data_IF_235026877374
#
_entry.id   IF_235026877374
#
_cell.length_a   1.000
_cell.length_b   1.000
_cell.length_c   1.000
_cell.angle_alpha   90.00
_cell.angle_beta   90.00
_cell.angle_gamma   90.00
#
_symmetry.space_group_name_H-M   'P 1'
#
loop_
_entity.id
_entity.type
_entity.pdbx_description
1 polymer ?
#
# COMPACT_ATOMS: atom_id res chain seq x y z
N UNK A 1 -17.59 8.44 68.75
CA UNK A 1 -15.71 8.98 68.44
C UNK A 1 -15.96 9.14 66.62
N UNK A 2 -16.36 10.58 66.43
CA UNK A 2 -16.27 10.94 65.00
C UNK A 2 -14.66 10.86 64.90
N UNK A 3 -14.50 10.26 63.86
CA UNK A 3 -13.25 9.85 62.69
C UNK A 3 -13.41 11.15 61.84
N UNK A 4 -12.51 12.38 61.79
CA UNK A 4 -12.39 13.19 61.52
C UNK A 4 -11.81 12.80 60.27
N UNK A 5 -12.69 13.20 59.10
CA UNK A 5 -12.03 13.05 57.36
C UNK A 5 -11.19 14.03 57.11
N UNK A 6 -9.74 14.19 57.17
CA UNK A 6 -8.71 14.58 56.88
C UNK A 6 -9.63 14.95 55.37
N UNK A 7 -9.55 16.20 54.69
CA UNK A 7 -9.81 16.64 53.45
C UNK A 7 -8.76 16.72 52.67
N UNK A 8 -8.33 16.42 51.04
CA UNK A 8 -7.54 16.91 50.67
C UNK A 8 -7.18 19.18 50.47
N UNK A 9 -5.98 19.11 50.35
CA UNK A 9 -5.15 20.56 50.77
C UNK A 9 -5.26 20.34 48.80
N UNK A 10 -5.82 21.45 48.41
CA UNK A 10 -5.13 22.33 47.27
C UNK A 10 -4.13 22.48 46.82
N UNK A 11 -3.01 21.96 47.27
CA UNK A 11 -1.73 22.30 47.39
C UNK A 11 -1.49 20.47 47.03
N UNK A 12 -1.78 19.83 48.09
CA UNK A 12 -1.65 18.21 47.52
C UNK A 12 -2.57 17.84 46.23
N UNK A 13 -3.55 18.21 45.88
CA UNK A 13 -3.58 17.78 44.60
C UNK A 13 -3.00 18.85 43.25
N UNK A 14 -3.11 20.14 43.04
CA UNK A 14 -1.91 20.84 42.68
C UNK A 14 -0.77 19.32 42.44
N UNK A 15 -0.12 19.58 43.01
CA UNK A 15 1.19 18.18 42.99
C UNK A 15 1.05 17.49 42.01
N UNK A 16 0.04 16.87 42.62
CA UNK A 16 -0.78 15.29 41.67
C UNK A 16 -1.09 15.54 40.50
N UNK A 17 -1.54 16.77 40.01
CA UNK A 17 -1.85 16.73 38.67
C UNK A 17 -0.66 17.72 37.92
N UNK A 18 0.53 18.25 38.23
CA UNK A 18 1.82 18.63 37.99
C UNK A 18 2.59 17.24 37.74
N UNK A 19 2.58 16.46 38.73
CA UNK A 19 3.01 14.84 38.22
C UNK A 19 2.21 14.51 37.12
N UNK A 20 1.12 13.88 36.90
CA UNK A 20 0.75 13.42 36.34
C UNK A 20 0.77 14.25 34.34
N UNK A 21 1.03 15.35 34.94
CA UNK A 21 1.10 15.95 33.32
C UNK A 21 2.74 15.64 32.60
N UNK A 22 3.69 15.64 33.70
CA UNK A 22 5.00 15.59 33.29
C UNK A 22 5.05 14.35 32.77
N UNK A 23 4.25 12.90 33.41
CA UNK A 23 4.47 11.21 32.93
C UNK A 23 3.41 11.43 31.61
N UNK A 24 2.68 12.25 31.42
CA UNK A 24 2.07 12.23 30.01
C UNK A 24 2.53 12.88 29.06
N UNK A 25 3.58 14.17 29.38
CA UNK A 25 4.21 14.52 28.60
C UNK A 25 5.23 13.87 28.13
N UNK A 26 5.81 12.77 28.67
CA UNK A 26 6.59 11.94 28.54
C UNK A 26 5.97 10.60 27.19
N UNK A 27 5.04 10.38 27.80
CA UNK A 27 4.12 9.04 27.59
C UNK A 27 4.01 8.99 26.21
N UNK A 28 3.35 10.22 26.14
CA UNK A 28 2.61 10.81 25.03
C UNK A 28 3.31 10.36 23.21
N UNK A 29 4.31 11.35 23.37
CA UNK A 29 5.79 10.90 21.75
C UNK A 29 5.91 9.54 21.91
N UNK A 30 6.68 8.80 22.72
CA UNK A 30 7.11 6.87 23.16
C UNK A 30 5.63 6.53 22.80
N UNK A 31 4.46 6.80 22.95
CA UNK A 31 3.16 5.71 22.56
C UNK A 31 3.03 6.28 21.01
N UNK A 32 2.84 7.68 21.02
CA UNK A 32 2.91 7.63 19.30
C UNK A 32 3.80 7.25 18.39
N UNK A 33 5.09 6.78 18.62
CA UNK A 33 6.43 5.85 18.02
C UNK A 33 6.02 4.69 18.42
N UNK A 34 5.85 4.09 18.95
CA UNK A 34 5.13 2.69 19.39
C UNK A 34 4.32 2.27 18.46
N UNK A 35 2.87 3.01 18.68
CA UNK A 35 1.86 2.64 18.09
C UNK A 35 1.93 2.47 16.12
N UNK A 36 3.35 3.59 15.81
CA UNK A 36 3.37 3.87 14.23
C UNK A 36 4.52 2.69 14.23
N UNK A 37 5.46 2.32 14.63
CA UNK A 37 5.61 1.01 14.59
C UNK A 37 4.78 -0.38 14.47
N UNK A 38 4.15 -0.73 15.52
CA UNK A 38 3.11 -1.10 15.51
C UNK A 38 2.29 -1.50 13.92
N UNK A 39 2.22 -0.34 13.30
CA UNK A 39 1.22 -0.23 12.56
C UNK A 39 2.29 -0.44 10.98
N UNK A 40 3.48 -0.56 11.36
CA UNK A 40 4.74 -0.76 10.27
C UNK A 40 4.64 -2.45 9.90
N UNK A 41 4.39 -3.13 11.29
CA UNK A 41 4.44 -4.43 11.61
C UNK A 41 3.30 -4.75 10.85
N UNK A 42 2.46 -4.67 11.46
CA UNK A 42 0.91 -4.73 10.70
C UNK A 42 0.95 -4.98 9.26
N UNK A 43 1.47 -3.92 8.71
CA UNK A 43 1.47 -3.60 7.43
C UNK A 43 2.31 -4.63 6.43
N UNK A 44 3.89 -4.91 6.89
CA UNK A 44 4.73 -6.14 6.33
C UNK A 44 3.88 -7.43 6.64
N UNK A 45 3.19 -7.67 7.90
CA UNK A 45 2.45 -9.09 7.56
C UNK A 45 1.41 -9.23 6.70
N UNK A 46 0.59 -8.46 6.70
CA UNK A 46 -1.01 -8.14 5.59
C UNK A 46 -0.09 -8.29 4.43
N UNK A 47 0.83 -7.56 3.57
CA UNK A 47 1.49 -7.33 2.34
C UNK A 47 2.29 -8.99 2.77
N UNK A 48 3.15 -9.75 3.32
CA UNK A 48 3.84 -10.91 3.33
C UNK A 48 2.26 -12.24 3.20
N UNK A 49 0.64 -12.27 3.95
CA UNK A 49 0.04 -12.92 3.63
C UNK A 49 -0.57 -12.34 2.16
N UNK A 50 -0.52 -11.50 1.51
CA UNK A 50 -0.72 -11.63 0.23
C UNK A 50 -0.32 -12.15 -0.63
N UNK A 51 1.11 -11.93 -0.28
CA UNK A 51 2.12 -12.40 -1.46
C UNK A 51 2.05 -14.18 -1.41
N UNK A 52 1.72 -14.62 0.17
CA UNK A 52 1.75 -15.95 0.01
C UNK A 52 0.24 -16.51 -1.11
N UNK A 53 -0.52 -15.74 -0.86
CA UNK A 53 -2.26 -16.00 -1.15
C UNK A 53 -1.81 -15.80 -2.65
N UNK A 54 -1.06 -15.07 -3.43
CA UNK A 54 -0.70 -15.11 -4.65
C UNK A 54 -0.37 -16.19 -5.42
N UNK A 55 1.06 -16.68 -4.55
CA UNK A 55 1.25 -17.76 -4.46
C UNK A 55 1.16 -18.80 -4.96
N UNK A 56 -0.09 -19.43 -3.23
CA UNK A 56 -1.18 -20.50 -3.45
C UNK A 56 -1.71 -20.17 -4.84
N UNK A 57 -2.33 -19.28 -5.15
CA UNK A 57 -2.99 -19.27 -6.20
C UNK A 57 -2.56 -19.16 -7.62
N UNK A 58 -1.38 -19.03 -7.96
CA UNK A 58 -0.33 -19.24 -9.18
C UNK A 58 -0.25 -20.94 -8.96
N UNK A 59 0.36 -21.62 -7.82
CA UNK A 59 0.43 -22.95 -7.48
C UNK A 59 -0.47 -23.55 -7.72
N UNK A 60 -2.17 -23.17 -7.69
CA UNK A 60 -3.28 -23.93 -7.66
C UNK A 60 -3.35 -23.56 -9.21
N UNK A 61 -3.43 -22.93 -10.48
CA UNK A 61 -3.00 -22.32 -11.38
C UNK A 61 -1.98 -23.19 -12.04
N UNK A 62 -1.44 -23.97 -12.03
CA UNK A 62 -0.27 -24.34 -12.63
C UNK A 62 0.98 -23.62 -12.83
N UNK A 63 1.05 -22.66 -11.83
CA UNK A 63 2.25 -21.67 -12.09
C UNK A 63 1.43 -20.26 -12.36
N UNK A 64 0.34 -20.16 -13.36
CA UNK A 64 -0.29 -19.25 -13.79
C UNK A 64 -0.81 -17.73 -13.15
N UNK A 65 -0.18 -16.82 -13.19
CA UNK A 65 -0.82 -15.51 -12.59
C UNK A 65 -1.50 -14.97 -12.68
N UNK A 66 -2.54 -14.22 -11.59
CA UNK A 66 -3.25 -13.33 -12.09
C UNK A 66 -2.82 -11.92 -12.16
N UNK A 67 -4.39 -11.07 -12.79
CA UNK A 67 -3.67 -10.13 -13.28
C UNK A 67 -3.17 -8.87 -12.05
N UNK A 68 -2.58 -8.07 -12.03
CA UNK A 68 -2.27 -6.62 -11.76
C UNK A 68 -2.86 -5.52 -11.01
N UNK A 69 -3.91 -5.58 -12.26
CA UNK A 69 -5.38 -4.53 -12.11
C UNK A 69 -6.37 -4.82 -11.93
N UNK A 70 -7.37 -4.02 -11.35
CA UNK A 70 -8.65 -4.03 -11.11
C UNK A 70 -9.49 -4.08 -12.20
N UNK A 71 -10.59 -5.13 -12.39
CA UNK A 71 -11.54 -5.23 -13.48
C UNK A 71 -12.94 -5.88 -13.06
N UNK A 72 -14.11 -5.88 -13.67
CA UNK A 72 -15.21 -6.46 -13.53
C UNK A 72 -15.32 -7.83 -14.33
N UNK A 73 -14.06 -7.89 -15.04
CA UNK A 73 -14.12 -9.25 -15.80
C UNK A 73 -12.71 -9.66 -16.00
N UNK A 74 -12.88 -10.77 -17.13
CA UNK A 74 -11.16 -11.42 -17.76
C UNK A 74 -10.83 -10.81 -18.28
N UNK A 75 -9.74 -9.75 -18.49
CA UNK A 75 -9.08 -9.03 -19.65
C UNK A 75 -7.89 -9.74 -20.41
N UNK A 76 -8.26 -10.29 -21.84
CA UNK A 76 -7.62 -11.63 -22.10
C UNK A 76 -7.64 -12.42 -22.10
N UNK A 77 -8.33 -13.01 -20.75
CA UNK A 77 -8.94 -14.37 -20.34
C UNK A 77 -8.14 -14.87 -18.75
N UNK A 78 -7.40 -13.58 -18.50
CA UNK A 78 -6.15 -13.70 -17.26
C UNK A 78 -7.35 -12.60 -15.88
N UNK A 79 -8.03 -12.97 -15.08
CA UNK A 79 -8.69 -12.68 -13.82
C UNK A 79 -8.14 -11.81 -12.87
N UNK A 80 -8.40 -11.06 -12.95
CA UNK A 80 -8.26 -9.57 -12.02
C UNK A 80 -7.88 -9.92 -10.55
N UNK A 81 -6.81 -9.86 -10.00
CA UNK A 81 -6.45 -9.75 -7.99
C UNK A 81 -6.90 -9.11 -7.43
N UNK A 82 -8.13 -8.18 -7.88
CA UNK A 82 -9.31 -6.95 -7.14
C UNK A 82 -10.39 -6.93 -8.34
N UNK A 83 -11.60 -6.44 -8.11
CA UNK A 83 -12.09 -5.41 -8.74
C UNK A 83 -12.47 -4.39 -7.77
N UNK A 84 -13.12 -3.05 -9.04
CA UNK A 84 -13.38 -1.87 -8.52
C UNK A 84 -14.73 -2.13 -7.51
N UNK A 85 -14.90 -0.74 -6.67
CA UNK A 85 -16.48 -1.22 -5.66
C UNK A 85 -17.32 -1.67 -6.53
N UNK A 86 -18.16 -3.32 -5.68
CA UNK A 86 -19.26 -3.84 -6.44
C UNK A 86 -20.44 -3.82 -5.58
N UNK A 87 -21.29 -3.70 -6.23
CA UNK A 87 -22.60 -4.11 -5.73
C UNK A 87 -22.34 -5.12 -4.96
N UNK A 88 -22.31 -6.29 -5.21
CA UNK A 88 -21.78 -7.85 -4.59
C UNK A 88 -20.42 -8.22 -4.58
N UNK A 89 -20.40 -9.28 -4.15
CA UNK A 89 -18.73 -9.21 -3.56
C UNK A 89 -18.75 -11.06 -5.22
N UNK A 90 -19.49 -10.68 -6.53
CA UNK A 90 -19.06 -11.49 -7.62
C UNK A 90 -18.37 -10.82 -8.58
N UNK A 91 -17.07 -11.03 -9.11
CA UNK A 91 -16.58 -10.82 -10.18
C UNK A 91 -17.71 -10.75 -10.90
N UNK A 92 -17.88 -9.75 -12.15
CA UNK A 92 -19.00 -9.15 -12.89
C UNK A 92 -20.37 -8.64 -12.53
N UNK A 93 -20.06 -8.36 -11.32
CA UNK A 93 -21.27 -7.45 -10.52
C UNK A 93 -21.41 -6.32 -10.99
N UNK A 94 -22.17 -5.44 -10.73
CA UNK A 94 -22.75 -3.71 -11.35
C UNK A 94 -21.33 -3.21 -10.37
N UNK A 95 -20.57 -2.07 -11.13
CA UNK A 95 -19.85 -1.40 -10.47
C UNK A 95 -20.59 0.13 -9.51
N UNK A 96 -20.13 0.37 -8.57
CA UNK A 96 -21.15 1.53 -7.63
C UNK A 96 -19.69 2.42 -8.22
N UNK A 97 -20.57 3.71 -8.26
CA UNK A 97 -19.69 5.15 -8.44
C UNK A 97 -20.14 6.35 -7.79
N UNK A 98 -19.43 7.26 -7.52
CA UNK A 98 -19.74 8.31 -7.22
C UNK A 98 -19.71 8.62 -5.78
N UNK A 99 -21.11 9.58 -5.36
CA UNK A 99 -20.83 9.61 -3.72
C UNK A 99 -22.04 8.25 -2.64
N UNK A 100 -22.71 7.45 -4.01
CA UNK A 100 -23.11 6.07 -3.64
C UNK A 100 -22.24 5.10 -2.73
N UNK A 101 -21.13 5.42 -2.90
CA UNK A 101 -19.97 4.76 -2.78
C UNK A 101 -19.78 4.15 -1.23
N UNK A 102 -20.12 2.40 -0.58
CA UNK A 102 -19.62 2.59 1.26
C UNK A 102 -18.71 1.89 0.83
N UNK A 103 -18.39 1.60 2.31
CA UNK A 103 -16.72 0.51 2.36
C UNK A 103 -17.24 -0.98 2.38
N UNK A 104 -18.50 -1.14 2.42
CA UNK A 104 -19.01 -2.47 1.62
C UNK A 104 -19.07 -3.07 0.56
N UNK A 105 -19.13 -2.08 -0.65
CA UNK A 105 -18.91 -2.34 -2.11
C UNK A 105 -17.79 -1.78 -2.25
N UNK A 106 -16.79 -1.66 -1.30
CA UNK A 106 -15.36 -1.70 -1.48
C UNK A 106 -14.93 -2.97 -1.27
N UNK A 107 -15.07 -3.63 -0.21
CA UNK A 107 -15.13 -5.06 0.00
C UNK A 107 -15.50 -6.04 -0.53
N UNK A 108 -16.60 -5.34 -1.34
CA UNK A 108 -17.38 -6.57 -2.38
C UNK A 108 -16.04 -6.57 -3.82
N UNK A 109 -15.69 -5.65 -3.95
CA UNK A 109 -14.38 -5.79 -5.21
C UNK A 109 -13.27 -6.40 -4.75
N UNK A 110 -12.79 -6.28 -3.62
CA UNK A 110 -11.89 -7.13 -3.13
C UNK A 110 -12.21 -8.55 -2.97
N UNK A 111 -13.61 -8.81 -2.32
CA UNK A 111 -13.91 -10.50 -2.56
C UNK A 111 -13.86 -10.82 -3.79
N UNK A 112 -14.60 -10.41 -4.68
CA UNK A 112 -14.37 -10.72 -6.12
C UNK A 112 -13.33 -11.28 -6.96
N UNK A 113 -12.30 -10.60 -6.39
CA UNK A 113 -10.89 -10.86 -6.61
C UNK A 113 -10.37 -12.22 -6.98
N UNK A 114 -9.10 -12.47 -7.67
CA UNK A 114 -8.93 -14.08 -7.85
C UNK A 114 -8.06 -14.58 -6.94
N UNK A 115 -7.05 -13.61 -6.12
CA UNK A 115 -6.44 -14.37 -4.62
C UNK A 115 -7.42 -14.45 -3.47
N UNK A 116 -8.32 -13.94 -3.45
CA UNK A 116 -9.21 -13.39 -2.23
C UNK A 116 -9.69 -15.09 -1.62
N UNK A 117 -9.92 -16.32 -2.33
CA UNK A 117 -10.01 -17.11 -1.66
C UNK A 117 -8.99 -17.72 -0.45
N UNK A 118 -7.58 -17.32 -0.98
CA UNK A 118 -6.47 -17.98 -0.47
C UNK A 118 -6.13 -16.84 0.53
N UNK A 119 -6.61 -15.64 0.72
CA UNK A 119 -6.41 -14.62 1.57
C UNK A 119 -8.17 -13.89 2.13
N UNK A 120 -8.91 -14.47 2.77
CA UNK A 120 -10.21 -14.13 3.58
C UNK A 120 -10.21 -12.78 4.00
N UNK A 121 -9.26 -12.15 4.37
CA UNK A 121 -8.91 -11.11 5.31
C UNK A 121 -9.24 -9.93 4.79
N UNK A 122 -10.32 -9.51 3.83
CA UNK A 122 -10.36 -7.88 3.18
C UNK A 122 -9.98 -6.71 4.26
N UNK A 123 -9.52 -7.15 5.36
CA UNK A 123 -8.56 -5.97 6.49
C UNK A 123 -7.23 -5.89 5.98
N UNK A 124 -6.67 -7.24 5.36
CA UNK A 124 -5.45 -7.24 4.91
C UNK A 124 -4.92 -6.74 3.69
N UNK A 125 -5.79 -5.99 2.75
CA UNK A 125 -5.25 -5.32 1.11
C UNK A 125 -5.42 -3.82 2.06
N UNK A 126 -5.56 -3.13 3.14
CA UNK A 126 -5.39 -1.60 3.52
C UNK A 126 -4.25 -1.69 4.46
N UNK A 127 -3.35 -0.75 4.11
CA UNK A 127 -1.72 -0.01 5.48
C UNK A 127 -2.47 0.08 6.33
N UNK A 128 -2.72 0.00 7.77
CA UNK A 128 -3.05 0.75 8.53
C UNK A 128 -2.69 2.19 8.80
N UNK A 129 -1.74 2.57 8.39
CA UNK A 129 -1.08 3.85 8.26
C UNK A 129 -1.29 4.77 6.92
N UNK A 130 -2.14 4.03 6.06
CA UNK A 130 -3.03 4.78 4.90
C UNK A 130 -4.49 5.44 5.46
N UNK A 131 -4.26 6.79 5.48
CA UNK A 131 -5.70 7.53 5.50
C UNK A 131 -6.52 7.82 4.54
N UNK A 132 -5.92 7.47 3.17
CA UNK A 132 -7.04 7.59 2.17
C UNK A 132 -8.59 7.50 2.43
N UNK A 133 -9.01 6.54 2.92
CA UNK A 133 -10.62 5.99 3.18
C UNK A 133 -10.63 7.43 4.37
N UNK A 134 -10.39 8.07 4.73
CA UNK A 134 -10.63 9.15 5.79
C UNK A 134 -10.66 10.46 5.30
N UNK A 135 -9.54 10.47 4.48
CA UNK A 135 -9.20 12.05 3.92
C UNK A 135 -9.48 12.22 2.87
N UNK A 136 -9.31 11.41 2.02
CA UNK A 136 -9.94 11.06 0.28
C UNK A 136 -8.12 11.54 -0.31
N UNK A 137 -8.13 11.68 -1.34
CA UNK A 137 -7.18 11.81 -2.22
C UNK A 137 -6.75 13.40 -2.65
N UNK A 138 -5.91 13.68 -3.28
CA UNK A 138 -5.81 15.25 -4.15
C UNK A 138 -6.74 15.65 -4.79
N UNK A 139 -7.17 15.04 -5.12
CA UNK A 139 -8.73 15.62 -6.22
C UNK A 139 -9.86 15.33 -5.38
N UNK A 140 -9.88 14.91 -4.04
CA UNK A 140 -10.92 15.12 -3.11
C UNK A 140 -11.60 14.63 -1.93
N UNK A 141 -12.57 15.08 -1.12
CA UNK A 141 -12.57 14.20 0.38
C UNK A 141 -14.03 13.27 0.11
N UNK A 142 -14.75 13.65 -1.10
CA UNK A 142 -15.99 12.68 -0.93
C UNK A 142 -15.91 11.70 -1.17
N UNK A 143 -16.76 10.59 -1.00
CA UNK A 143 -17.03 8.85 -0.87
C UNK A 143 -16.23 8.63 -2.46
N UNK A 144 -16.44 8.96 -3.36
CA UNK A 144 -16.06 9.22 -4.68
C UNK A 144 -14.28 9.02 -4.86
N UNK A 145 -13.71 9.97 -3.96
CA UNK A 145 -12.00 10.16 -3.99
C UNK A 145 -11.49 9.29 -2.78
N UNK A 146 -12.21 8.74 -1.72
CA UNK A 146 -11.42 7.72 -0.45
C UNK A 146 -11.26 6.19 -1.50
N UNK A 147 -10.26 5.81 -1.11
CA UNK A 147 -9.94 4.64 -1.50
C UNK A 147 -9.41 3.82 -0.49
N UNK A 148 -9.62 2.54 -0.14
CA UNK A 148 -9.26 1.21 0.93
C UNK A 148 -8.28 0.69 0.69
N UNK A 149 -7.60 -0.11 -0.46
CA UNK A 149 -7.23 -0.87 -1.18
C UNK A 149 -5.62 0.17 -0.80
N UNK A 150 -4.54 -0.17 -0.53
CA UNK A 150 -3.43 0.66 -0.35
C UNK A 150 -2.02 -0.07 -1.03
N UNK A 151 -2.37 -0.95 -1.05
CA UNK A 151 -1.59 -2.22 -2.02
C UNK A 151 -1.46 -2.60 -3.32
N UNK A 152 -0.68 -2.83 -4.28
CA UNK A 152 -0.89 -2.85 -5.79
C UNK A 152 0.20 -3.85 -6.40
N UNK A 153 0.09 -4.75 -6.87
CA UNK A 153 0.89 -5.81 -7.79
C UNK A 153 2.13 -4.43 -8.43
N UNK A 154 2.85 -4.72 -9.21
CA UNK A 154 3.87 -4.01 -10.01
C UNK A 154 3.00 -4.22 -11.53
N UNK A 155 3.00 -3.33 -12.70
CA UNK A 155 2.31 -3.43 -13.47
C UNK A 155 2.99 -4.30 -14.60
N UNK A 156 4.25 -4.53 -14.58
CA UNK A 156 4.61 -5.80 -14.66
C UNK A 156 4.02 -7.70 -14.59
N UNK A 157 3.05 -7.34 -13.67
CA UNK A 157 2.31 -8.29 -13.34
C UNK A 157 0.71 -8.47 -14.24
N UNK A 158 0.56 -7.73 -15.08
CA UNK A 158 -0.43 -7.68 -15.48
C UNK A 158 -0.68 -8.80 -16.60
N UNK A 159 -0.10 -9.23 -17.32
CA UNK A 159 0.00 -10.72 -17.75
C UNK A 159 -1.30 -10.94 -18.93
N UNK A 160 -1.68 -9.53 -19.43
CA UNK A 160 -2.58 -9.75 -20.16
C UNK A 160 -2.52 -9.32 -21.71
N UNK A 161 -1.05 -9.25 -21.80
CA UNK A 161 -0.50 -9.11 -23.24
C UNK A 161 0.14 -10.35 -23.68
N UNK A 162 0.56 -10.73 -25.22
CA UNK A 162 1.46 -11.58 -25.67
C UNK A 162 2.34 -12.01 -25.33
N UNK A 163 3.16 -11.14 -24.95
CA UNK A 163 4.59 -11.08 -24.33
C UNK A 163 4.67 -10.84 -23.02
N UNK A 164 3.86 -10.45 -22.18
CA UNK A 164 4.09 -10.71 -20.95
C UNK A 164 4.58 -11.99 -20.13
N UNK A 165 4.85 -11.78 -19.62
CA UNK A 165 5.12 -13.23 -18.15
C UNK A 165 3.95 -14.03 -18.22
N UNK A 166 3.42 -15.01 -17.57
CA UNK A 166 2.15 -15.32 -17.55
C UNK A 166 2.74 -16.22 -16.63
N UNK A 167 3.75 -16.83 -16.40
CA UNK A 167 3.77 -17.63 -15.14
C UNK A 167 4.95 -17.65 -13.80
N UNK A 168 4.44 -17.61 -12.56
CA UNK A 168 5.26 -17.19 -11.66
C UNK A 168 6.57 -17.47 -11.39
N UNK A 169 6.77 -18.93 -11.63
CA UNK A 169 8.09 -19.63 -11.64
C UNK A 169 9.17 -19.32 -12.52
N UNK A 170 8.67 -18.36 -13.74
CA UNK A 170 9.61 -17.95 -14.85
C UNK A 170 10.77 -17.07 -14.20
N UNK A 171 9.91 -16.08 -13.20
CA UNK A 171 10.67 -15.23 -12.33
C UNK A 171 12.11 -15.69 -11.99
N UNK A 172 13.42 -15.08 -12.34
CA UNK A 172 14.74 -15.36 -11.88
C UNK A 172 14.47 -14.18 -10.58
N UNK A 173 15.34 -15.22 -9.18
CA UNK A 173 15.38 -14.26 -8.07
C UNK A 173 13.86 -13.78 -7.38
N UNK A 174 13.66 -14.98 -7.18
CA UNK A 174 11.93 -14.11 -7.02
C UNK A 174 12.33 -14.01 -5.30
N UNK A 175 12.87 -13.77 -4.42
CA UNK A 175 13.38 -13.57 -3.36
C UNK A 175 14.10 -11.96 -3.36
N UNK A 176 14.19 -11.49 -4.63
CA UNK A 176 14.65 -10.00 -4.84
C UNK A 176 13.76 -9.31 -6.02
N UNK A 177 12.93 -10.12 -6.49
CA UNK A 177 11.77 -9.55 -7.24
C UNK A 177 10.40 -8.66 -6.54
N UNK A 178 10.31 -7.62 -6.24
CA UNK A 178 9.05 -7.36 -5.83
C UNK A 178 7.54 -7.60 -6.57
N UNK A 179 6.97 -7.97 -5.53
CA UNK A 179 5.21 -8.53 -6.24
C UNK A 179 4.01 -7.37 -5.83
N UNK A 180 3.90 -6.97 -4.18
CA UNK A 180 3.24 -5.84 -3.93
C UNK A 180 4.42 -4.93 -3.56
N UNK A 181 3.37 -3.90 -3.63
CA UNK A 181 4.16 -2.50 -3.07
C UNK A 181 2.84 -1.39 -2.81
N UNK A 182 3.13 -0.73 -1.72
CA UNK A 182 2.60 0.41 -1.09
C UNK A 182 2.14 1.81 -2.17
N UNK A 183 1.22 1.55 -3.05
CA UNK A 183 0.52 2.55 -3.94
C UNK A 183 -0.11 3.61 -3.20
N UNK A 184 0.49 5.31 -3.04
CA UNK A 184 -0.38 6.35 -3.10
C UNK A 184 -1.10 6.61 -4.47
N UNK A 185 -1.80 5.74 -4.66
CA UNK A 185 -2.90 5.87 -6.19
C UNK A 185 -3.50 6.92 -5.83
N UNK A 186 -3.49 7.85 -6.58
CA UNK A 186 -4.37 9.54 -6.85
C UNK A 186 -4.60 10.01 -8.23
N UNK A 187 -5.23 9.09 -8.76
CA UNK A 187 -5.73 9.20 -10.37
C UNK A 187 -6.87 9.51 -10.46
N UNK A 188 -6.82 10.05 -11.54
CA UNK A 188 -8.25 11.04 -11.79
C UNK A 188 -9.84 9.67 -12.37
N UNK A 189 -9.27 8.06 -12.10
CA UNK A 189 -10.01 7.29 -12.66
C UNK A 189 -10.90 6.73 -11.56
N UNK A 190 -11.15 7.60 -10.19
CA UNK A 190 -12.24 7.42 -8.96
C UNK A 190 -11.40 6.38 -7.89
N UNK A 191 -12.46 6.08 -7.45
CA UNK A 191 -12.27 5.58 -5.76
C UNK A 191 -11.59 4.02 -5.43
N UNK A 192 -10.99 4.28 -6.44
CA UNK A 192 -9.79 2.65 -6.59
C UNK A 192 -9.07 3.07 -7.11
N UNK A 193 -8.37 1.77 -7.30
CA UNK A 193 -6.76 2.05 -8.27
C UNK A 193 -7.23 0.57 -9.20
N UNK A 194 -6.75 0.93 -10.46
CA UNK A 194 -7.52 0.37 -11.56
C UNK A 194 -6.19 -0.64 -11.96
N UNK A 195 -5.04 -0.27 -12.01
CA UNK A 195 -3.86 -1.05 -12.67
C UNK A 195 -2.91 -1.35 -11.69
N UNK A 196 -2.16 -1.97 -11.87
CA UNK A 196 -0.86 -2.05 -11.07
C UNK A 196 0.38 -0.81 -11.17
N UNK A 197 1.08 -0.64 -10.07
CA UNK A 197 2.13 0.20 -10.03
C UNK A 197 3.11 0.16 -10.87
N UNK A 198 3.22 1.52 -11.50
CA UNK A 198 3.53 1.44 -13.27
C UNK A 198 5.22 2.07 -12.76
N UNK A 199 6.33 1.46 -12.86
CA UNK A 199 7.79 1.87 -12.93
C UNK A 199 8.14 1.57 -14.25
N UNK A 200 9.21 2.52 -15.08
CA UNK A 200 9.93 1.91 -15.59
C UNK A 200 11.68 2.12 -15.03
N UNK A 201 12.16 0.98 -14.92
CA UNK A 201 13.38 1.26 -14.55
C UNK A 201 14.69 1.80 -15.29
N UNK A 202 14.46 1.61 -16.72
CA UNK A 202 14.98 2.21 -17.91
C UNK A 202 15.10 3.37 -17.97
N UNK A 203 14.22 4.47 -17.62
CA UNK A 203 14.06 5.72 -17.44
C UNK A 203 14.00 6.43 -15.99
N UNK A 204 13.87 5.64 -15.08
CA UNK A 204 13.17 5.62 -13.87
C UNK A 204 12.41 6.78 -13.77
N UNK A 205 11.31 5.88 -14.37
CA UNK A 205 9.94 6.64 -14.10
C UNK A 205 9.10 6.23 -13.55
N UNK A 206 8.45 6.87 -13.00
CA UNK A 206 7.00 6.23 -11.78
C UNK A 206 6.20 7.25 -12.00
N UNK A 207 4.66 6.38 -11.75
CA UNK A 207 3.01 7.21 -12.62
C UNK A 207 3.00 7.78 -11.44
N UNK A 208 2.91 6.61 -9.95
CA UNK A 208 2.21 7.04 -9.10
C UNK A 208 3.01 7.24 -8.00
N UNK A 209 3.17 7.56 -6.84
CA UNK A 209 3.84 7.51 -5.57
C UNK A 209 3.51 5.99 -5.15
N UNK A 210 4.80 6.07 -4.14
CA UNK A 210 5.24 5.20 -3.33
C UNK A 210 4.39 5.31 -1.90
N UNK A 211 3.83 4.51 -0.70
CA UNK A 211 3.84 4.69 0.65
C UNK A 211 5.32 5.36 1.39
N UNK A 212 4.61 6.98 2.05
CA UNK A 212 5.38 7.19 3.28
C UNK A 212 4.93 7.12 4.63
N UNK A 213 3.85 5.77 4.63
CA UNK A 213 3.08 5.84 5.92
C UNK A 213 3.89 5.32 6.83
N UNK A 214 5.02 4.93 7.13
CA UNK A 214 5.63 4.02 7.86
C UNK A 214 6.96 4.53 8.26
N UNK A 215 7.10 6.32 8.75
CA UNK A 215 8.33 6.87 8.94
C UNK A 215 9.15 6.99 7.87
N UNK A 216 8.93 8.01 7.12
CA UNK A 216 9.31 8.02 5.48
C UNK A 216 9.59 6.68 4.78
N UNK A 217 9.20 5.43 5.00
CA UNK A 217 9.17 4.23 4.80
C UNK A 217 8.20 3.45 3.69
N UNK A 218 7.94 2.53 3.25
CA UNK A 218 7.19 1.82 2.50
C UNK A 218 7.17 0.32 2.57
N UNK A 219 6.83 -0.32 2.63
CA UNK A 219 6.51 -2.06 2.51
C UNK A 219 6.15 -3.05 1.38
N UNK A 220 7.21 -3.63 1.13
CA UNK A 220 7.70 -4.21 -0.03
C UNK A 220 7.16 -5.65 -0.04
N UNK A 221 6.47 -6.71 -0.87
CA UNK A 221 6.75 -7.86 -0.72
C UNK A 221 7.29 -8.54 -2.12
N UNK A 222 7.85 -10.01 -1.89
CA UNK A 222 8.70 -10.33 -2.79
C UNK A 222 7.70 -11.65 -3.33
N UNK A 223 8.15 -12.07 -4.78
CA UNK A 223 8.18 -13.40 -5.35
C UNK A 223 7.69 -14.80 -4.40
N UNK A 224 9.11 -14.43 -3.98
CA UNK A 224 8.91 -15.66 -3.17
C UNK A 224 8.22 -15.85 -1.89
N UNK A 225 7.25 -15.47 -1.23
CA UNK A 225 6.17 -14.68 -0.74
C UNK A 225 6.72 -13.93 0.89
N UNK A 226 7.98 -13.44 1.19
CA UNK A 226 8.55 -12.71 2.27
C UNK A 226 8.00 -11.16 2.30
N UNK A 227 7.94 -9.96 2.99
CA UNK A 227 8.15 -9.21 2.95
C UNK A 227 9.06 -8.25 3.17
N UNK A 228 9.43 -7.08 3.37
CA UNK A 228 10.78 -5.92 3.61
C UNK A 228 9.81 -4.54 3.61
N UNK A 229 10.40 -3.97 4.52
CA UNK A 229 10.06 -2.69 4.70
C UNK A 229 11.67 -1.91 4.04
N UNK A 230 11.49 -0.88 3.09
CA UNK A 230 12.48 -0.09 2.66
C UNK A 230 11.93 1.74 3.21
N UNK A 231 12.94 1.59 3.53
CA UNK A 231 13.01 3.49 4.08
C UNK A 231 13.79 4.37 2.90
N UNK A 232 12.90 5.10 2.92
CA UNK A 232 13.18 6.54 1.44
C UNK A 232 14.75 7.17 2.40
N UNK A 233 15.89 7.16 1.31
CA UNK A 233 16.76 7.62 1.97
C UNK A 233 16.93 9.05 0.90
N UNK A 234 16.33 9.61 0.06
CA UNK A 234 16.54 10.54 -0.84
C UNK A 234 15.70 11.48 -0.50
N UNK A 235 15.62 12.51 -0.20
CA UNK A 235 14.32 13.42 -0.02
C UNK A 235 13.97 14.01 -1.24
N UNK A 236 14.33 13.62 -2.20
CA UNK A 236 13.58 13.99 -3.75
C UNK A 236 12.91 13.13 -3.75
N UNK A 237 13.16 12.06 -3.27
CA UNK A 237 12.14 10.70 -3.56
C UNK A 237 10.78 10.90 -2.23
N UNK A 238 11.19 11.26 -0.87
CA UNK A 238 10.48 11.93 0.12
C UNK A 238 9.23 12.80 -0.32
N UNK A 239 9.37 14.01 -1.32
CA UNK A 239 9.01 15.37 -1.85
C UNK A 239 8.18 14.62 -2.61
N UNK A 240 8.95 13.69 -3.71
CA UNK A 240 7.43 13.19 -4.41
C UNK A 240 6.62 12.53 -4.10
N UNK A 241 7.32 11.49 -3.11
CA UNK A 241 6.11 10.75 -2.40
C UNK A 241 4.64 11.59 -1.71
N UNK A 242 4.94 12.70 -1.34
CA UNK A 242 4.26 13.78 -0.05
C UNK A 242 3.31 14.37 -1.53
N UNK A 243 4.32 14.82 -2.41
CA UNK A 243 3.55 15.65 -3.68
C UNK A 243 4.52 15.51 -4.84
N UNK A 244 3.63 14.69 -5.82
CA UNK A 244 4.11 14.46 -7.39
C UNK A 244 4.63 15.28 -7.84
N UNK A 245 3.65 17.01 -8.16
CA UNK A 245 3.83 17.84 -8.45
C UNK A 245 4.87 19.07 -7.80
N UNK A 246 4.91 18.84 -6.97
CA UNK A 246 6.66 19.11 -6.60
C UNK A 246 7.31 20.14 -7.09
N UNK A 247 8.09 21.20 -7.41
CA UNK A 247 8.96 21.22 -8.10
C UNK A 247 10.33 20.69 -7.67
N UNK A 248 10.37 20.36 -6.80
CA UNK A 248 11.68 20.11 -6.37
C UNK A 248 11.83 18.51 -5.86
N UNK A 249 10.71 17.89 -6.28
CA UNK A 249 10.30 16.58 -6.98
C UNK A 249 10.95 15.57 -7.73
N UNK A 250 11.53 14.70 -7.95
CA UNK A 250 11.80 13.87 -8.75
C UNK A 250 11.55 13.71 -10.73
N UNK A 251 12.50 14.54 -10.85
CA UNK A 251 11.78 14.69 -12.45
C UNK A 251 11.96 13.57 -13.40
N UNK A 252 10.62 13.28 -13.65
CA UNK A 252 10.72 11.83 -15.10
C UNK A 252 11.59 11.90 -15.85
N UNK A 253 12.04 10.56 -15.88
CA UNK A 253 12.65 10.60 -17.28
C UNK A 253 14.40 11.41 -17.65
N UNK A 254 14.77 11.50 -15.85
CA UNK A 254 15.86 12.10 -16.56
C UNK A 254 16.99 11.57 -15.82
N UNK A 255 18.14 11.70 -15.79
CA UNK A 255 19.48 11.46 -14.77
C UNK A 255 19.77 11.79 -13.97
N UNK A 256 19.56 11.73 -12.87
CA UNK A 256 19.62 12.00 -11.48
C UNK A 256 21.15 12.21 -11.25
N UNK A 257 21.56 13.74 -10.63
CA UNK A 257 22.95 13.67 -10.32
C UNK A 257 22.80 14.45 -8.82
N UNK A 258 23.12 13.92 -7.93
CA UNK A 258 23.97 12.79 -7.95
C UNK A 258 22.33 11.87 -8.02
N UNK A 259 23.07 10.62 -8.43
CA UNK A 259 22.04 9.35 -8.50
C UNK A 259 21.41 9.16 -7.53
N UNK A 260 20.20 8.79 -7.22
CA UNK A 260 19.06 8.44 -6.45
C UNK A 260 19.07 7.16 -6.16
N UNK A 261 19.33 6.91 -4.72
CA UNK A 261 19.98 5.60 -4.28
C UNK A 261 18.06 5.03 -4.34
N UNK A 262 17.42 5.54 -3.87
CA UNK A 262 16.36 4.55 -3.72
C UNK A 262 15.67 4.22 -5.36
N UNK A 263 15.92 4.89 -6.24
CA UNK A 263 15.93 4.58 -7.80
C UNK A 263 16.24 3.84 -7.92
N UNK A 264 17.65 3.40 -7.82
CA UNK A 264 18.41 2.52 -8.01
C UNK A 264 18.32 1.17 -7.45
N UNK A 265 17.78 1.23 -5.59
CA UNK A 265 17.32 0.28 -5.48
C UNK A 265 16.18 -0.18 -5.92
N UNK A 266 14.92 0.31 -6.75
CA UNK A 266 13.45 -0.11 -6.96
C UNK A 266 14.09 -0.68 -8.48
N UNK A 267 14.96 -0.29 -9.30
CA UNK A 267 15.69 -0.70 -10.71
C UNK A 267 15.97 -2.07 -10.45
N UNK A 268 16.77 -2.96 -8.95
CA UNK A 268 17.08 -3.98 -8.92
C UNK A 268 16.07 -4.88 -8.39
N UNK A 269 15.59 -4.24 -7.60
CA UNK A 269 14.09 -4.72 -7.14
C UNK A 269 12.92 -5.27 -7.89
N UNK A 270 12.57 -4.31 -8.70
CA UNK A 270 11.65 -4.31 -9.82
C UNK A 270 11.34 -5.90 -10.91
N UNK A 271 10.23 -6.54 -11.43
CA UNK A 271 10.23 -7.49 -12.08
C UNK A 271 10.35 -7.21 -13.18
N UNK A 272 10.41 -6.56 -14.12
CA UNK A 272 10.94 -5.93 -15.35
C UNK A 272 12.25 -5.99 -15.84
N UNK A 273 12.98 -5.80 -16.76
CA UNK A 273 14.07 -5.47 -17.37
C UNK A 273 14.51 -4.14 -16.81
N UNK A 274 15.64 -4.47 -15.51
CA UNK A 274 16.35 -3.81 -14.77
C UNK A 274 17.17 -2.97 -16.05
N UNK A 275 18.27 -1.73 -15.40
CA UNK A 275 18.24 -0.69 -15.72
C UNK A 275 19.60 -1.03 -16.17
N UNK A 276 20.09 -2.00 -16.13
CA UNK A 276 21.81 -3.14 -15.75
C UNK A 276 22.33 -2.26 -17.13
N UNK A 277 23.05 -1.84 -17.11
CA UNK A 277 24.05 -1.42 -17.92
C UNK A 277 24.16 -1.91 -19.27
N UNK A 278 24.48 -1.55 -20.72
CA UNK A 278 25.14 -1.57 -21.70
C UNK A 278 26.76 -1.43 -21.36
#
# INVERSE_FOLDING_TARGET
MAGGNKGFTLIELLVVIAIIAVLMAILMPALNIAREQARGITCMADQRNLAMAYRMYADSNGGVICGGFASTGLVNGIPPWVAPPLSKPELGSTPVTGAAITLQHRFNGIMAGAIYPYNKDVKAYHCPGDNRLQRGTSLGSGPEYRIYRSYSLSDYMQGTRSNDVKNLDSFKSPSLKMLFVEEIYDGAAGPYNHDGWSYSPWSQTMWDPLGLFHNDACTFSFMDGHAERKKWDDNRTIIYFRNRFDPQAIPKGQVHNPPNPDLTWLDEHYPGKTRQAQ
#
